data_IF_964736250616
#
_entry.id   IF_964736250616
#
_cell.length_a   1.000
_cell.length_b   1.000
_cell.length_c   1.000
_cell.angle_alpha   90.00
_cell.angle_beta   90.00
_cell.angle_gamma   90.00
#
_symmetry.space_group_name_H-M   'P 1'
#
loop_
_entity.id
_entity.type
_entity.pdbx_description
1 polymer ?
#
# COMPACT_ATOMS: atom_id res chain seq x y z
N UNK A 1 3.25 -5.12 24.87
CA UNK A 1 3.74 -4.96 23.26
C UNK A 1 5.15 -4.50 23.67
N UNK A 2 5.84 -5.40 22.90
CA UNK A 2 7.49 -5.08 22.64
C UNK A 2 7.24 -3.82 21.79
N UNK A 3 7.87 -2.77 22.14
CA UNK A 3 8.42 -0.96 21.79
C UNK A 3 9.63 -1.38 21.82
N UNK A 4 10.74 -1.24 20.25
CA UNK A 4 11.93 -0.91 20.55
C UNK A 4 12.24 -0.02 19.83
N UNK A 5 13.03 1.08 20.55
CA UNK A 5 13.15 2.22 19.63
C UNK A 5 14.50 1.83 18.41
N UNK A 6 14.13 1.69 17.51
CA UNK A 6 15.38 1.11 16.91
C UNK A 6 14.82 1.97 14.63
N UNK A 7 15.70 2.02 14.16
CA UNK A 7 15.18 2.72 12.55
C UNK A 7 15.04 1.21 11.83
N UNK A 8 13.65 0.95 11.31
CA UNK A 8 13.59 -0.26 11.18
C UNK A 8 14.02 -0.35 9.66
N UNK A 9 14.45 0.23 8.87
CA UNK A 9 15.39 0.12 7.11
C UNK A 9 16.66 -0.15 7.81
N UNK A 10 17.27 0.23 9.31
CA UNK A 10 18.88 0.48 8.97
C UNK A 10 19.01 -1.32 8.65
N UNK A 11 18.06 -2.20 9.29
CA UNK A 11 18.07 -4.09 9.03
C UNK A 11 18.27 -4.29 8.15
N UNK A 12 18.86 -4.96 7.36
CA UNK A 12 18.76 -5.81 6.07
C UNK A 12 17.50 -6.70 6.02
N UNK A 13 16.73 -6.43 4.97
CA UNK A 13 15.66 -7.21 5.10
C UNK A 13 15.70 -8.65 4.59
N UNK A 14 16.68 -8.95 4.30
CA UNK A 14 17.06 -10.66 4.20
C UNK A 14 17.01 -11.29 5.87
N UNK A 15 17.22 -10.43 7.06
CA UNK A 15 17.98 -11.11 8.05
C UNK A 15 16.96 -11.28 8.65
N UNK A 16 15.39 -11.05 8.17
CA UNK A 16 14.05 -11.12 8.77
C UNK A 16 14.17 -12.89 8.77
N UNK A 17 13.76 -13.40 9.85
CA UNK A 17 13.94 -15.20 9.85
C UNK A 17 12.26 -15.10 9.86
N UNK A 18 11.66 -16.40 9.67
CA UNK A 18 10.33 -16.72 9.85
C UNK A 18 9.57 -16.32 11.23
N UNK A 19 10.24 -16.84 12.23
CA UNK A 19 9.99 -16.20 13.48
C UNK A 19 9.19 -15.24 13.46
N UNK A 20 10.21 -14.20 13.09
CA UNK A 20 9.84 -12.79 13.00
C UNK A 20 8.39 -12.38 12.53
N UNK A 21 8.33 -12.72 11.34
CA UNK A 21 6.82 -12.34 10.27
C UNK A 21 5.76 -12.66 11.23
N UNK A 22 4.55 -11.72 10.55
CA UNK A 22 3.18 -11.59 11.38
C UNK A 22 2.54 -11.75 10.23
N UNK A 23 1.17 -11.95 11.05
CA UNK A 23 -0.10 -12.62 10.82
C UNK A 23 -0.85 -11.19 10.14
N UNK A 24 -0.46 -10.10 10.45
CA UNK A 24 -1.22 -9.12 9.89
C UNK A 24 0.08 -7.81 10.59
N UNK A 25 -0.16 -7.04 9.30
CA UNK A 25 0.58 -5.64 8.79
C UNK A 25 -0.41 -4.91 8.50
N UNK A 26 -0.50 -3.90 9.43
CA UNK A 26 -1.21 -2.06 9.10
C UNK A 26 -0.31 -1.17 9.73
N UNK A 27 0.15 -0.13 8.82
CA UNK A 27 0.85 0.99 8.44
C UNK A 27 0.45 1.86 7.84
N UNK A 28 1.05 2.68 8.24
CA UNK A 28 0.88 4.38 7.62
C UNK A 28 2.57 5.20 7.37
N UNK A 29 3.48 4.68 6.94
CA UNK A 29 4.65 5.01 6.41
C UNK A 29 4.43 6.44 6.11
N UNK A 30 5.55 7.19 6.25
CA UNK A 30 6.13 8.58 5.95
C UNK A 30 5.62 8.65 3.97
N UNK A 31 4.84 9.76 3.85
CA UNK A 31 4.27 9.74 3.02
C UNK A 31 5.34 10.54 1.89
N UNK A 32 6.45 10.65 2.43
CA UNK A 32 7.93 11.46 1.48
C UNK A 32 9.23 11.13 2.35
N UNK A 33 9.88 11.32 1.73
CA UNK A 33 11.43 11.03 2.68
C UNK A 33 12.58 10.11 1.46
N UNK A 34 13.58 10.75 1.57
CA UNK A 34 14.95 9.86 0.90
C UNK A 34 15.57 9.50 2.54
N UNK A 35 15.48 8.30 1.60
CA UNK A 35 16.79 7.54 2.99
C UNK A 35 18.44 7.07 2.12
N UNK A 36 19.35 7.48 2.59
CA UNK A 36 20.70 7.16 2.41
C UNK A 36 21.01 6.28 1.71
N UNK A 37 21.85 6.25 0.76
CA UNK A 37 21.99 4.83 0.19
C UNK A 37 22.43 3.97 0.71
N UNK A 38 23.12 3.77 1.66
CA UNK A 38 23.34 2.68 3.14
C UNK A 38 22.10 2.33 3.87
N UNK A 39 21.18 2.67 3.40
CA UNK A 39 19.67 2.10 3.72
C UNK A 39 19.11 1.60 2.90
N UNK A 40 19.14 2.23 1.14
CA UNK A 40 18.74 1.69 -0.11
C UNK A 40 19.69 0.15 -0.15
N UNK A 41 20.52 -0.18 0.26
CA UNK A 41 21.48 -0.98 0.25
C UNK A 41 20.70 -2.21 0.67
N UNK A 42 20.12 -2.19 1.72
CA UNK A 42 19.20 -3.18 2.75
C UNK A 42 18.58 -3.86 1.79
N UNK A 43 17.56 -3.52 0.90
CA UNK A 43 16.51 -3.73 0.07
C UNK A 43 16.90 -4.65 -1.25
N UNK A 44 16.13 -5.34 -1.93
CA UNK A 44 16.47 -5.81 -3.19
C UNK A 44 16.10 -5.07 -4.16
N UNK A 45 14.95 -4.06 -4.06
CA UNK A 45 14.67 -3.03 -4.44
C UNK A 45 15.23 -1.46 -4.38
N UNK A 46 16.38 -1.33 -4.59
CA UNK A 46 17.27 0.22 -4.58
C UNK A 46 16.50 1.27 -4.60
N UNK A 47 16.09 2.40 -4.01
CA UNK A 47 15.08 3.26 -3.79
C UNK A 47 15.60 4.63 -3.02
N UNK A 48 15.73 5.86 -2.85
CA UNK A 48 15.55 6.46 -1.96
C UNK A 48 13.91 6.93 -1.91
N UNK A 49 12.85 6.52 -2.03
CA UNK A 49 11.56 6.79 -1.05
C UNK A 49 11.43 5.73 -0.72
N UNK A 50 11.37 6.83 0.51
CA UNK A 50 11.08 5.74 1.67
C UNK A 50 9.86 5.00 2.16
N UNK A 51 8.64 5.39 1.34
CA UNK A 51 7.68 4.47 1.57
C UNK A 51 7.72 3.33 0.89
N UNK A 52 8.51 2.99 -0.41
CA UNK A 52 8.78 1.88 -1.32
C UNK A 52 9.71 0.85 -0.44
N UNK A 53 10.37 1.40 0.45
CA UNK A 53 10.97 0.59 0.98
C UNK A 53 10.17 0.21 2.34
N UNK A 54 9.58 0.67 3.26
CA UNK A 54 8.65 0.28 3.82
C UNK A 54 8.04 -1.11 3.56
N UNK A 55 7.30 -0.20 2.00
CA UNK A 55 6.40 -1.86 1.50
C UNK A 55 7.37 -2.86 1.32
N UNK A 56 8.18 -3.03 1.04
CA UNK A 56 9.12 -4.15 0.88
C UNK A 56 9.22 -4.64 1.71
N UNK A 57 9.83 -4.16 3.34
CA UNK A 57 9.48 -4.78 4.54
C UNK A 57 8.39 -5.20 4.96
N UNK A 58 7.56 -4.64 4.50
CA UNK A 58 6.43 -5.41 4.98
C UNK A 58 5.43 -6.34 4.41
N UNK A 59 6.24 -6.77 2.61
CA UNK A 59 5.83 -7.80 2.24
C UNK A 59 6.79 -9.14 2.74
N UNK A 60 7.91 -8.27 3.47
CA UNK A 60 8.82 -9.56 3.76
C UNK A 60 8.55 -9.89 5.46
N UNK A 61 7.87 -9.19 6.37
CA UNK A 61 7.70 -9.56 7.52
C UNK A 61 6.26 -9.79 7.54
N UNK A 62 5.66 -10.40 6.20
CA UNK A 62 4.40 -11.35 5.88
C UNK A 62 4.63 -12.42 6.86
N UNK A 63 3.72 -13.39 7.20
CA UNK A 63 3.79 -14.78 6.91
C UNK A 63 2.99 -15.05 5.61
N UNK A 64 3.08 -16.04 5.58
CA UNK A 64 2.35 -16.61 3.72
C UNK A 64 0.83 -16.54 4.54
N UNK A 65 0.21 -16.40 4.00
CA UNK A 65 -1.58 -16.05 4.25
C UNK A 65 -1.39 -15.07 5.11
N UNK A 66 -0.42 -14.50 5.65
CA UNK A 66 -0.74 -13.00 6.36
C UNK A 66 -0.99 -11.64 5.47
N UNK A 67 -2.06 -10.57 5.84
CA UNK A 67 -2.56 -9.82 5.63
C UNK A 67 -1.99 -8.22 6.01
N UNK A 68 -1.95 -7.33 4.92
CA UNK A 68 -1.64 -6.34 4.99
C UNK A 68 -2.75 -5.02 4.42
N UNK A 69 -3.02 -3.89 5.60
CA UNK A 69 -2.67 -2.82 4.96
C UNK A 69 -2.49 -1.53 4.96
N UNK A 70 -2.00 -0.88 4.04
CA UNK A 70 -0.94 0.22 4.00
C UNK A 70 -1.64 1.45 3.29
N UNK A 71 -1.07 2.51 3.64
CA UNK A 71 -1.52 3.79 3.06
C UNK A 71 0.51 4.14 2.19
N UNK A 72 -0.22 4.90 0.71
CA UNK A 72 0.81 5.05 0.47
C UNK A 72 0.69 5.89 -1.12
N UNK A 73 1.46 6.78 -1.38
CA UNK A 73 0.85 8.17 -2.64
C UNK A 73 0.04 7.55 -3.44
N UNK A 74 -1.14 8.14 -4.21
CA UNK A 74 -1.35 7.52 -4.98
C UNK A 74 -0.45 6.84 -6.83
N UNK A 75 0.29 8.08 -6.56
CA UNK A 75 1.24 8.07 -7.69
C UNK A 75 2.18 6.65 -7.72
N UNK A 76 2.17 5.81 -6.70
CA UNK A 76 2.75 4.81 -6.72
C UNK A 76 2.07 4.18 -7.78
N UNK A 77 0.75 4.03 -7.79
CA UNK A 77 0.18 3.11 -8.75
C UNK A 77 0.39 3.76 -10.38
N UNK A 78 0.86 4.44 -10.77
CA UNK A 78 1.48 5.37 -12.00
C UNK A 78 2.80 5.72 -12.33
N UNK A 79 3.50 5.57 -11.68
CA UNK A 79 4.86 5.94 -11.44
C UNK A 79 5.58 5.11 -12.57
N UNK A 80 6.21 5.58 -13.43
CA UNK A 80 7.29 4.75 -14.10
C UNK A 80 8.78 4.54 -14.14
N UNK A 81 9.23 4.75 -12.93
CA UNK A 81 10.75 4.85 -12.46
C UNK A 81 10.46 3.68 -12.54
N UNK A 82 11.92 2.74 -11.82
CA UNK A 82 12.52 1.45 -12.13
C UNK A 82 11.89 0.87 -11.26
N UNK A 83 11.85 1.38 -9.83
CA UNK A 83 11.58 0.93 -8.61
C UNK A 83 10.45 1.02 -8.35
N UNK A 84 9.45 1.79 -8.70
CA UNK A 84 7.94 1.97 -8.74
C UNK A 84 7.18 0.89 -9.40
N UNK A 85 8.05 0.67 -10.88
CA UNK A 85 7.65 -0.70 -11.59
C UNK A 85 8.04 -2.13 -11.04
N UNK A 86 8.72 -2.21 -10.70
CA UNK A 86 9.63 -3.10 -10.20
C UNK A 86 8.72 -4.00 -8.95
N UNK A 87 8.21 -3.26 -7.97
CA UNK A 87 7.89 -2.81 -6.52
C UNK A 87 5.74 -3.34 -7.02
N UNK A 88 5.61 -2.90 -7.91
CA UNK A 88 3.96 -2.99 -8.37
C UNK A 88 4.26 -4.48 -8.83
N UNK A 89 5.40 -4.57 -9.80
CA UNK A 89 5.04 -6.13 -10.32
C UNK A 89 5.44 -7.29 -8.71
N UNK A 90 6.52 -6.75 -8.21
CA UNK A 90 6.97 -7.94 -6.97
C UNK A 90 5.31 -7.64 -6.01
N UNK A 91 4.86 -6.87 -5.75
CA UNK A 91 3.55 -6.78 -5.09
C UNK A 91 2.53 -7.65 -5.60
N UNK A 92 2.04 -7.73 -6.99
CA UNK A 92 1.19 -8.62 -8.21
C UNK A 92 1.79 -10.13 -8.23
N UNK A 93 2.79 -10.18 -8.33
CA UNK A 93 3.35 -11.53 -8.52
C UNK A 93 3.43 -12.25 -6.91
N UNK A 94 3.66 -11.61 -5.97
CA UNK A 94 4.14 -12.11 -4.57
C UNK A 94 3.19 -12.27 -3.58
N UNK A 95 1.98 -11.02 -3.84
CA UNK A 95 0.64 -11.15 -3.07
C UNK A 95 -0.83 -11.13 -3.93
N UNK A 96 -1.66 -11.17 -3.19
CA UNK A 96 -2.85 -10.96 -3.79
C UNK A 96 -3.02 -9.87 -3.05
N UNK A 97 -2.95 -8.68 -4.14
CA UNK A 97 -4.08 -7.60 -4.07
C UNK A 97 -5.63 -6.99 -4.46
N UNK A 98 -5.93 -7.48 -3.26
CA UNK A 98 -7.76 -7.25 -3.54
C UNK A 98 -8.58 -6.57 -3.59
N UNK A 99 -7.81 -5.55 -2.75
CA UNK A 99 -8.50 -4.00 -2.88
C UNK A 99 -7.39 -2.91 -2.75
N UNK A 100 -7.83 -1.90 -3.35
CA UNK A 100 -7.41 -0.59 -3.16
C UNK A 100 -8.57 0.98 -3.32
N UNK A 101 -8.87 1.26 -1.76
CA UNK A 101 -9.18 2.61 -1.81
C UNK A 101 -8.42 3.43 -2.10
N UNK A 102 -8.98 4.22 -2.95
CA UNK A 102 -8.63 5.65 -3.29
C UNK A 102 -9.13 6.57 -2.75
N UNK A 103 -8.16 7.45 -1.63
CA UNK A 103 -8.98 8.36 -0.75
C UNK A 103 -9.07 9.53 -1.15
N UNK A 104 -10.32 10.60 -0.70
CA UNK A 104 -10.17 12.37 -1.61
C UNK A 104 -9.16 12.61 -1.25
N UNK A 105 -8.34 13.76 -1.54
CA UNK A 105 -7.43 14.78 -1.28
C UNK A 105 -7.90 15.47 0.21
N UNK A 106 -6.78 15.83 0.93
CA UNK A 106 -7.12 16.33 2.23
C UNK A 106 -7.49 15.40 3.72
N UNK A 107 -7.43 13.74 3.13
CA UNK A 107 -7.77 12.89 3.85
C UNK A 107 -6.54 12.68 5.26
N UNK A 108 -5.58 13.12 4.78
CA UNK A 108 -4.79 13.56 5.77
C UNK A 108 -4.07 14.97 6.23
N UNK A 109 -4.54 15.29 7.14
CA UNK A 109 -4.37 16.99 7.55
C UNK A 109 -3.25 17.38 7.85
N UNK A 110 -2.96 18.21 7.16
CA UNK A 110 -1.11 19.01 7.07
C UNK A 110 -0.21 18.39 5.53
N UNK A 111 -0.93 17.69 4.81
CA UNK A 111 -0.50 17.12 3.54
C UNK A 111 -1.76 17.17 2.44
N UNK A 112 -0.89 18.02 1.30
CA UNK A 112 -1.71 18.08 -0.10
C UNK A 112 -1.18 16.59 -0.84
N UNK A 113 -0.71 15.48 -0.21
CA UNK A 113 -0.57 14.14 -0.92
C UNK A 113 -1.96 13.60 -1.00
N UNK A 114 -2.34 13.04 -2.21
CA UNK A 114 -3.70 12.54 -2.51
C UNK A 114 -2.90 10.79 -2.39
N UNK A 115 -3.90 10.10 -1.33
CA UNK A 115 -3.09 8.70 -1.16
C UNK A 115 -4.12 7.48 -1.53
N UNK A 116 -3.45 6.29 -1.41
CA UNK A 116 -4.40 5.22 -1.25
C UNK A 116 -4.01 4.12 -0.27
N UNK A 117 -5.49 3.22 -0.20
CA UNK A 117 -5.33 2.27 1.02
C UNK A 117 -4.82 0.89 0.03
N UNK A 118 -3.39 0.22 0.09
CA UNK A 118 -3.54 -1.19 -0.60
C UNK A 118 -3.59 -2.65 0.68
N UNK A 119 -4.66 -3.14 0.38
CA UNK A 119 -5.09 -4.06 0.85
C UNK A 119 -4.55 -5.45 0.08
N UNK A 120 -3.58 -6.38 0.67
CA UNK A 120 -3.12 -7.59 0.43
C UNK A 120 -3.03 -8.39 1.12
N UNK A 121 -3.12 -10.02 0.40
CA UNK A 121 -2.76 -11.09 1.29
C UNK A 121 -1.05 -11.45 1.00
N UNK A 122 -0.08 -12.03 1.50
CA UNK A 122 1.12 -12.69 0.72
C UNK A 122 0.62 -14.33 0.57
N UNK A 123 0.99 -14.87 -0.63
CA UNK A 123 1.69 -16.07 -0.83
C UNK A 123 1.09 -16.28 -2.17
N UNK A 124 0.37 -15.34 -3.01
CA UNK A 124 -0.27 -15.80 -4.30
C UNK A 124 -0.34 -14.56 -5.15
N UNK A 125 -0.08 -14.63 -6.11
CA UNK A 125 0.10 -13.45 -7.31
C UNK A 125 -1.40 -13.25 -7.01
N UNK A 126 -1.71 -11.67 -7.65
CA UNK A 126 -3.39 -10.89 -8.07
C UNK A 126 -3.85 -11.43 -9.47
N UNK A 127 -4.91 -11.68 -9.31
CA UNK A 127 -5.53 -12.09 -10.38
C UNK A 127 -6.55 -10.58 -10.80
N UNK A 128 -6.91 -10.55 -9.73
CA UNK A 128 -7.91 -9.11 -10.17
C UNK A 128 -7.95 -8.52 -8.57
N UNK A 129 -8.13 -7.02 -8.65
CA UNK A 129 -8.15 -5.87 -8.04
C UNK A 129 -9.45 -5.07 -8.36
N UNK A 130 -10.21 -5.31 -6.43
CA UNK A 130 -11.20 -4.48 -6.54
C UNK A 130 -10.78 -2.87 -6.44
N UNK A 131 -11.34 -1.83 -7.06
CA UNK A 131 -11.10 -0.03 -6.48
C UNK A 131 -11.98 0.27 -5.93
N UNK A 132 -12.14 0.96 -5.07
CA UNK A 132 -13.18 2.03 -4.50
C UNK A 132 -12.67 3.25 -4.59
N UNK A 133 -13.10 4.11 -5.39
CA UNK A 133 -12.59 5.55 -4.99
C UNK A 133 -13.67 6.47 -3.58
N UNK A 134 -13.48 6.83 -2.88
CA UNK A 134 -13.99 7.51 -2.16
C UNK A 134 -14.66 8.89 -2.21
N UNK A 135 -15.71 9.13 -2.65
CA UNK A 135 -16.09 9.97 -2.76
C UNK A 135 -17.18 10.92 -1.64
N UNK A 136 -16.68 12.00 -0.70
CA UNK A 136 -17.26 12.53 0.32
C UNK A 136 -18.29 13.43 0.09
N UNK A 137 -18.04 14.05 -1.21
CA UNK A 137 -18.96 14.57 -1.62
C UNK A 137 -18.44 16.67 -0.94
N UNK A 138 -18.00 16.50 -0.31
CA UNK A 138 -17.12 17.83 0.03
C UNK A 138 -15.56 18.00 0.52
N UNK A 139 -15.51 18.84 0.68
CA UNK A 139 -13.95 19.15 0.85
C UNK A 139 -12.84 18.79 2.09
N UNK A 140 -12.14 18.20 2.18
CA UNK A 140 -11.88 17.19 3.67
C UNK A 140 -10.68 18.53 3.99
N UNK A 141 -10.33 18.71 5.26
CA UNK A 141 -9.37 19.37 6.15
C UNK A 141 -9.39 19.02 7.62
N UNK A 142 -8.57 19.73 7.78
CA UNK A 142 -8.08 19.78 9.32
C UNK A 142 -9.29 19.91 10.34
N UNK A 143 -10.38 21.02 9.76
CA UNK A 143 -11.75 21.49 10.45
C UNK A 143 -13.00 20.56 9.66
N UNK A 144 -12.53 19.54 9.01
CA UNK A 144 -13.80 18.51 8.41
C UNK A 144 -12.85 17.72 7.88
N UNK A 145 -12.70 16.55 8.80
CA UNK A 145 -11.65 15.11 8.74
C UNK A 145 -12.94 13.98 8.27
N UNK A 146 -11.90 12.98 7.87
CA UNK A 146 -12.73 11.99 7.63
C UNK A 146 -13.34 11.03 8.98
N UNK A 147 -14.32 10.72 8.73
CA UNK A 147 -15.12 10.49 9.78
C UNK A 147 -16.19 8.72 9.27
N UNK A 148 -16.36 8.49 10.08
CA UNK A 148 -16.84 6.88 10.11
C UNK A 148 -18.16 6.69 9.19
N UNK A 149 -18.82 7.85 9.21
CA UNK A 149 -19.99 7.75 7.86
C UNK A 149 -19.53 7.92 6.45
N UNK A 150 -18.42 8.40 6.57
CA UNK A 150 -17.79 8.77 4.95
C UNK A 150 -17.24 7.05 4.83
N UNK A 151 -17.14 6.53 5.08
CA UNK A 151 -16.76 5.00 5.38
C UNK A 151 -17.65 3.84 4.81
N UNK A 152 -19.20 4.14 5.27
CA UNK A 152 -19.88 3.29 5.66
C UNK A 152 -20.09 2.79 3.92
N UNK A 153 -20.11 2.81 3.11
CA UNK A 153 -20.48 2.51 2.09
C UNK A 153 -19.32 1.73 1.73
N UNK A 154 -18.27 2.42 2.03
CA UNK A 154 -16.78 1.36 1.61
C UNK A 154 -17.20 -0.04 2.17
N UNK A 155 -17.08 0.45 3.81
CA UNK A 155 -17.15 -0.64 4.66
C UNK A 155 -18.28 -2.01 4.18
N UNK A 156 -19.32 -1.74 3.46
CA UNK A 156 -20.18 -2.44 3.48
C UNK A 156 -20.51 -3.10 1.57
N UNK A 157 -19.59 -2.21 0.66
CA UNK A 157 -19.15 -2.57 -0.63
C UNK A 157 -18.07 -3.65 -1.15
N UNK A 158 -17.21 -3.49 0.54
CA UNK A 158 -15.66 -4.32 0.21
C UNK A 158 -16.43 -5.85 0.42
N UNK A 159 -17.51 -6.16 1.60
CA UNK A 159 -18.10 -7.23 1.56
C UNK A 159 -18.13 -7.90 0.49
N UNK A 160 -18.64 -8.06 -0.65
CA UNK A 160 -19.04 -8.30 -1.61
C UNK A 160 -18.26 -7.88 -3.11
N UNK A 161 -17.52 -7.36 -2.59
CA UNK A 161 -16.66 -6.45 -4.27
C UNK A 161 -17.39 -5.55 -4.72
N UNK A 162 -18.64 -5.20 -4.44
CA UNK A 162 -19.75 -4.30 -5.07
C UNK A 162 -19.34 -3.72 -6.01
N UNK A 163 -20.18 -3.57 -7.28
CA UNK A 163 -19.49 -3.17 -8.33
C UNK A 163 -20.55 -1.72 -8.37
N UNK A 164 -20.38 -0.37 -8.45
CA UNK A 164 -20.86 0.61 -8.65
C UNK A 164 -20.68 1.75 -9.51
N UNK A 165 -20.92 3.37 -9.06
CA UNK A 165 -20.49 4.23 -9.37
C UNK A 165 -19.37 4.50 -9.37
N UNK A 166 -18.54 4.24 -7.92
CA UNK A 166 -17.37 4.53 -7.35
C UNK A 166 -16.51 3.63 -7.24
N UNK A 167 -17.08 2.02 -7.79
CA UNK A 167 -16.09 0.84 -7.36
C UNK A 167 -16.55 0.03 -8.58
N UNK A 168 -15.05 -0.74 -9.39
CA UNK A 168 -14.92 -1.00 -10.39
C UNK A 168 -14.13 -2.58 -10.24
N UNK A 169 -13.79 -3.45 -10.91
CA UNK A 169 -12.81 -4.36 -10.97
C UNK A 169 -11.43 -4.37 -12.05
N UNK A 170 -10.66 -4.43 -11.96
CA UNK A 170 -9.70 -4.46 -13.12
C UNK A 170 -8.60 -6.27 -12.72
N UNK A 171 -8.52 -6.81 -14.07
CA UNK A 171 -8.02 -7.32 -14.08
C UNK A 171 -7.04 -7.89 -14.75
N UNK A 172 -5.35 -8.19 -13.63
CA UNK A 172 -4.37 -8.26 -13.88
C UNK A 172 -3.41 -8.75 -15.27
N UNK A 173 -4.27 -9.85 -15.72
CA UNK A 173 -3.97 -10.01 -16.78
C UNK A 173 -3.90 -8.76 -17.93
N UNK A 174 -4.94 -7.65 -18.00
CA UNK A 174 -5.17 -6.49 -18.76
C UNK A 174 -4.32 -5.69 -18.60
N UNK A 175 -3.18 -5.06 -17.37
CA UNK A 175 -2.63 -4.41 -17.08
C UNK A 175 -1.26 -4.84 -17.87
N UNK A 176 -0.50 -3.32 -18.36
CA UNK A 176 0.35 -3.13 -18.79
C UNK A 176 1.84 -3.53 -18.20
N UNK A 177 2.45 -5.10 -18.85
CA UNK A 177 3.36 -5.38 -18.32
C UNK A 177 4.73 -4.90 -18.58
N UNK A 178 5.14 -3.52 -19.27
CA UNK A 178 6.10 -3.13 -18.96
C UNK A 178 6.08 -1.90 -17.68
N UNK A 179 5.07 -1.79 -17.48
CA UNK A 179 5.23 -0.56 -16.40
C UNK A 179 4.28 -1.05 -15.63
N UNK A 180 3.06 -2.12 -15.34
CA UNK A 180 2.36 -2.96 -14.29
C UNK A 180 1.71 -1.83 -13.58
N UNK A 181 0.80 -1.11 -14.43
CA UNK A 181 0.09 -0.29 -14.50
C UNK A 181 -1.45 -0.36 -14.95
#
# INVERSE_FOLDING_TARGET
PNIIHSNTLAENITDIQESDRKDVVLANPPFGGKEQTQIQQNFPISTGETAYLFLQHFIKMLKVGGRCGVVIKNTFLSNTDNASVALRKQLLEECSLHTILDLPGGAFTGTGVKTVVLFFEKGRATEKVWYYQLDVGRNMGKTNPLNDKDMADFIECQKTSALTDNSWIVDVGTVNKDTWD
#
